data_IF_710979491488
#
_entry.id   IF_710979491488
#
_cell.length_a   1.000
_cell.length_b   1.000
_cell.length_c   1.000
_cell.angle_alpha   90.00
_cell.angle_beta   90.00
_cell.angle_gamma   90.00
#
_symmetry.space_group_name_H-M   'P 1'
#
loop_
_entity.id
_entity.type
_entity.pdbx_description
1 polymer ?
#
# COMPACT_ATOMS: atom_id res chain seq x y z
N UNK A 1 12.74 18.75 -18.75
CA UNK A 1 11.75 18.80 -17.16
C UNK A 1 11.35 17.31 -17.14
N UNK A 2 10.64 17.16 -15.65
CA UNK A 2 9.61 15.56 -15.87
C UNK A 2 8.54 16.22 -16.12
N UNK A 3 8.00 14.89 -17.16
CA UNK A 3 7.15 14.81 -18.28
C UNK A 3 6.12 14.08 -17.72
N UNK A 4 6.27 12.96 -17.09
CA UNK A 4 5.58 11.59 -16.39
C UNK A 4 5.93 11.16 -15.31
N UNK A 5 5.56 11.02 -14.38
CA UNK A 5 6.12 10.10 -13.06
C UNK A 5 5.03 8.29 -13.19
N UNK A 6 5.66 7.40 -12.78
CA UNK A 6 5.01 6.03 -12.32
C UNK A 6 5.63 5.98 -11.14
N UNK A 7 4.79 5.37 -9.99
CA UNK A 7 5.43 4.90 -8.22
C UNK A 7 5.22 3.71 -8.48
N UNK A 8 6.36 2.90 -8.21
CA UNK A 8 6.30 1.56 -7.78
C UNK A 8 7.04 1.58 -6.22
N UNK A 9 5.35 1.22 -5.41
CA UNK A 9 5.71 0.98 -3.90
C UNK A 9 5.32 -0.41 -3.62
N UNK A 10 6.60 -0.72 -2.68
CA UNK A 10 6.28 -1.56 -1.41
C UNK A 10 5.81 -1.24 -0.65
N UNK A 11 4.72 -2.48 -0.08
CA UNK A 11 4.08 -2.87 1.40
C UNK A 11 3.71 -1.48 1.91
N UNK A 12 3.52 -0.98 3.02
CA UNK A 12 3.15 0.85 3.32
C UNK A 12 3.50 1.86 2.65
N UNK A 13 4.49 1.44 1.96
CA UNK A 13 4.55 2.71 0.39
C UNK A 13 3.59 2.78 -0.13
N UNK A 14 2.47 1.88 -0.66
CA UNK A 14 1.52 2.01 -1.72
C UNK A 14 0.77 2.42 -0.50
N UNK A 15 0.28 2.16 1.02
CA UNK A 15 -0.64 3.57 1.57
C UNK A 15 -0.21 4.60 1.90
N UNK A 16 0.84 5.01 1.70
CA UNK A 16 1.73 6.27 1.77
C UNK A 16 0.99 7.28 0.45
N UNK A 17 1.88 6.13 -0.97
CA UNK A 17 0.96 6.69 -2.17
C UNK A 17 -0.25 6.92 -2.49
N UNK A 18 -0.84 6.05 -1.98
CA UNK A 18 -2.45 6.71 -2.05
C UNK A 18 -2.87 7.80 -1.18
N UNK A 19 -2.46 8.00 0.40
CA UNK A 19 -2.60 8.89 0.83
C UNK A 19 -2.05 10.46 0.31
N UNK A 20 -0.88 10.33 -0.51
CA UNK A 20 -0.27 11.47 -0.91
C UNK A 20 -1.40 11.90 -2.11
N UNK A 21 -1.25 10.83 -2.87
CA UNK A 21 -2.36 11.22 -4.14
C UNK A 21 -3.54 12.10 -3.71
N UNK A 22 -4.54 11.19 -2.62
CA UNK A 22 -5.78 12.13 -2.29
C UNK A 22 -5.21 13.55 -1.84
N UNK A 23 -4.06 13.97 -0.79
CA UNK A 23 -3.46 15.01 -0.46
C UNK A 23 -3.19 15.99 -1.94
N UNK A 24 -2.31 15.53 -2.47
CA UNK A 24 -2.24 15.94 -3.49
C UNK A 24 -3.42 16.60 -4.68
N UNK A 25 -4.78 15.82 -4.49
CA UNK A 25 -5.46 16.43 -5.65
C UNK A 25 -6.50 17.25 -4.47
N UNK A 26 -6.85 17.28 -2.95
CA UNK A 26 -7.30 18.18 -2.62
C UNK A 26 -6.42 19.29 -2.55
N UNK A 27 -5.11 19.37 -2.43
CA UNK A 27 -4.24 20.62 -2.73
C UNK A 27 -3.58 21.09 -4.11
N UNK A 28 -4.51 20.80 -5.08
CA UNK A 28 -4.22 20.64 -6.20
C UNK A 28 -2.48 21.07 -6.55
N UNK A 29 -1.45 19.66 -6.27
CA UNK A 29 -0.32 20.05 -6.30
C UNK A 29 0.13 19.00 -8.48
N UNK A 30 0.68 19.96 -8.34
CA UNK A 30 1.29 19.84 -9.92
C UNK A 30 1.72 18.36 -9.97
N UNK A 31 2.38 17.85 -9.73
CA UNK A 31 2.94 16.62 -9.75
C UNK A 31 1.92 15.07 -10.06
N UNK A 32 0.64 15.96 -9.41
CA UNK A 32 -0.70 14.35 -9.76
C UNK A 32 -1.02 14.59 -10.99
N UNK A 33 -1.04 15.55 -11.80
CA UNK A 33 -1.22 15.56 -12.96
C UNK A 33 -0.30 14.84 -14.21
N UNK A 34 0.93 15.01 -13.90
CA UNK A 34 1.63 13.54 -14.37
C UNK A 34 2.05 12.49 -13.79
N UNK A 35 1.28 11.93 -12.96
CA UNK A 35 1.27 11.02 -12.18
C UNK A 35 0.21 10.00 -13.31
N UNK A 36 0.90 9.28 -13.72
CA UNK A 36 0.32 8.00 -14.67
C UNK A 36 0.35 6.49 -14.08
N UNK A 37 0.83 6.31 -13.15
CA UNK A 37 1.21 4.73 -12.72
C UNK A 37 1.42 4.84 -10.89
N UNK A 38 0.88 3.71 -10.73
CA UNK A 38 1.15 3.09 -9.95
C UNK A 38 0.91 1.54 -9.72
N UNK A 39 2.45 1.09 -9.26
CA UNK A 39 2.90 -0.26 -8.82
C UNK A 39 2.70 -0.79 -7.47
N UNK A 40 2.04 -1.80 -7.22
CA UNK A 40 1.71 -1.65 -5.51
C UNK A 40 2.32 -3.22 -5.44
N UNK A 41 2.91 -3.53 -4.61
CA UNK A 41 3.99 -4.67 -4.40
C UNK A 41 3.35 -4.88 -2.73
N UNK A 42 2.43 -5.84 -2.97
CA UNK A 42 2.13 -6.04 -1.46
C UNK A 42 1.68 -5.45 -0.50
N UNK A 43 1.13 -4.49 -0.61
CA UNK A 43 0.72 -3.24 -0.45
C UNK A 43 -0.70 -3.68 0.32
N UNK A 44 -0.72 -3.38 1.61
CA UNK A 44 -2.07 -3.80 2.59
C UNK A 44 -3.26 -2.96 2.47
N UNK A 45 -3.75 -2.57 1.80
CA UNK A 45 -4.84 -2.26 0.77
C UNK A 45 -6.15 -1.77 2.46
N UNK A 46 -5.99 -3.40 2.50
CA UNK A 46 -6.95 -2.96 3.69
C UNK A 46 -6.28 -3.46 5.24
N UNK A 47 -4.63 -3.10 5.37
CA UNK A 47 -4.60 -3.54 6.27
C UNK A 47 -3.93 -5.22 6.34
N UNK A 48 -3.31 -5.39 7.33
CA UNK A 48 -3.02 -6.77 7.67
C UNK A 48 -2.76 -7.23 9.37
N UNK A 49 -3.38 -8.40 9.49
CA UNK A 49 -4.29 -8.73 10.85
C UNK A 49 -2.92 -9.07 11.35
N UNK A 50 -2.79 -7.98 12.67
CA UNK A 50 -1.56 -7.79 13.48
C UNK A 50 -1.71 -8.64 14.58
N UNK A 51 -2.85 -9.72 14.58
CA UNK A 51 -3.06 -10.57 15.84
C UNK A 51 -1.74 -11.53 16.17
N UNK A 52 -0.48 -12.08 15.45
CA UNK A 52 -0.16 -13.37 15.45
C UNK A 52 1.70 -12.57 15.93
N UNK A 53 1.61 -11.10 15.18
CA UNK A 53 3.07 -10.78 15.79
C UNK A 53 3.36 -9.27 15.83
N UNK A 54 3.46 -9.19 17.45
CA UNK A 54 3.14 -7.85 17.84
C UNK A 54 4.42 -6.83 17.26
N UNK A 55 5.44 -6.72 16.37
CA UNK A 55 5.71 -6.15 16.14
C UNK A 55 6.46 -6.37 14.51
N UNK A 56 4.99 -6.10 13.22
CA UNK A 56 5.18 -5.98 12.12
C UNK A 56 6.57 -4.67 11.73
N UNK A 57 6.43 -4.10 12.55
CA UNK A 57 7.60 -3.00 12.27
C UNK A 57 8.84 -3.19 12.68
N UNK A 58 9.11 -3.93 13.63
CA UNK A 58 10.47 -4.36 13.94
C UNK A 58 10.95 -5.71 13.15
N UNK A 59 10.12 -6.44 12.48
CA UNK A 59 9.89 -7.04 11.01
C UNK A 59 10.34 -6.27 9.81
N UNK A 60 9.83 -5.26 9.89
CA UNK A 60 10.08 -4.32 8.68
C UNK A 60 11.43 -3.85 8.91
N UNK A 61 11.69 -3.35 9.94
CA UNK A 61 13.28 -2.81 10.19
C UNK A 61 14.45 -3.40 10.12
N UNK A 62 14.22 -4.78 10.94
CA UNK A 62 14.79 -6.24 11.68
C UNK A 62 15.55 -6.52 9.80
N UNK A 63 14.77 -6.59 8.79
CA UNK A 63 14.82 -6.59 6.85
C UNK A 63 16.05 -5.86 6.17
N UNK A 64 15.49 -4.82 7.09
CA UNK A 64 15.79 -3.54 5.99
C UNK A 64 17.24 -2.97 6.51
N UNK A 65 18.97 -2.75 6.21
CA UNK A 65 19.70 -1.74 7.40
C UNK A 65 19.56 -0.37 6.65
N UNK A 66 18.84 -0.27 5.72
CA UNK A 66 18.15 1.18 5.44
C UNK A 66 17.62 1.32 6.05
N UNK A 67 16.43 1.58 7.17
CA UNK A 67 15.48 1.77 7.65
C UNK A 67 15.54 2.56 9.01
N UNK A 68 16.96 2.48 9.59
CA UNK A 68 17.64 3.66 10.23
C UNK A 68 17.20 4.78 10.47
N UNK A 69 17.13 5.73 9.34
CA UNK A 69 16.84 7.23 9.46
C UNK A 69 14.83 7.17 9.65
N UNK A 70 14.44 6.37 8.88
CA UNK A 70 13.08 6.14 9.40
C UNK A 70 12.54 5.76 10.58
N UNK A 71 13.44 5.38 11.40
CA UNK A 71 13.12 5.03 12.73
C UNK A 71 12.95 6.26 13.72
N UNK A 72 13.87 6.89 13.12
CA UNK A 72 13.67 8.62 13.80
C UNK A 72 12.58 8.91 13.40
N UNK A 73 11.83 9.13 12.23
CA UNK A 73 10.54 9.64 12.09
C UNK A 73 9.58 9.09 12.71
N UNK A 74 9.74 7.31 13.05
CA UNK A 74 9.10 6.89 14.13
C UNK A 74 9.02 7.21 15.61
N UNK A 75 9.79 8.21 16.41
CA UNK A 75 9.71 8.53 17.58
C UNK A 75 8.87 9.90 17.46
N UNK A 76 8.41 10.17 16.53
CA UNK A 76 7.27 11.35 16.93
C UNK A 76 5.87 10.39 17.23
N UNK A 77 5.36 10.46 18.58
CA UNK A 77 4.34 9.77 18.37
C UNK A 77 3.02 10.59 17.93
N UNK A 78 3.11 10.11 16.29
CA UNK A 78 2.01 10.75 15.55
C UNK A 78 0.79 9.85 15.76
N UNK A 79 0.09 10.14 15.65
CA UNK A 79 -1.17 8.92 15.49
C UNK A 79 -1.36 7.44 14.39
N UNK A 80 -0.04 8.21 13.57
CA UNK A 80 0.18 7.79 12.33
C UNK A 80 0.60 5.92 12.13
N UNK A 81 1.16 5.82 13.33
CA UNK A 81 1.99 4.66 13.91
C UNK A 81 1.44 3.65 13.91
N UNK A 82 0.32 3.34 15.13
CA UNK A 82 -0.23 2.61 16.12
C UNK A 82 -1.43 1.94 15.59
N UNK A 83 -1.91 2.00 14.25
CA UNK A 83 -3.45 1.89 13.97
C UNK A 83 -2.90 1.05 12.36
N UNK A 84 -1.87 0.52 11.47
CA UNK A 84 -1.68 0.06 10.53
C UNK A 84 -2.66 -1.53 10.28
N UNK A 85 -3.71 -1.54 11.69
CA UNK A 85 -4.32 -2.28 11.24
C UNK A 85 -5.23 -2.65 10.59
N UNK A 86 -5.67 -1.72 9.95
CA UNK A 86 -6.85 -1.07 9.02
C UNK A 86 -6.42 -0.76 7.99
N UNK A 87 -5.29 -0.75 7.36
CA UNK A 87 -5.03 -0.05 5.98
C UNK A 87 -5.50 1.24 5.88
N UNK A 88 -5.27 2.20 7.11
CA UNK A 88 -5.78 3.68 6.79
C UNK A 88 -4.65 4.51 6.36
N UNK A 89 -5.76 5.50 5.37
CA UNK A 89 -4.95 6.17 4.06
C UNK A 89 -5.00 7.62 4.36
N UNK A 90 -5.88 8.58 5.40
CA UNK A 90 -6.13 9.53 5.36
C UNK A 90 -5.97 10.10 6.87
N UNK A 91 -6.00 11.00 7.53
CA UNK A 91 -5.96 11.52 8.64
C UNK A 91 -7.01 11.57 9.75
N UNK A 92 -8.35 11.49 8.83
CA UNK A 92 -9.86 11.16 9.75
C UNK A 92 -9.55 10.03 10.03
N UNK A 93 -8.80 8.71 9.18
CA UNK A 93 -9.28 7.66 9.97
C UNK A 93 -8.43 7.08 10.96
N UNK A 94 -7.60 8.51 11.81
CA UNK A 94 -6.73 8.37 12.49
C UNK A 94 -7.73 8.88 14.27
N UNK A 95 -8.52 10.16 13.98
CA UNK A 95 -9.38 10.90 14.44
C UNK A 95 -10.30 9.76 15.35
N UNK A 96 -10.30 9.70 16.70
CA UNK A 96 -11.50 9.25 17.68
C UNK A 96 -11.71 8.23 18.23
N UNK A 97 -11.01 7.05 17.21
CA UNK A 97 -11.00 5.65 17.48
C UNK A 97 -10.92 4.91 18.95
N UNK A 98 -11.49 4.52 19.60
CA UNK A 98 -10.51 3.63 20.77
C UNK A 98 -10.35 2.37 20.82
N UNK A 99 -9.64 1.55 20.87
CA UNK A 99 -8.78 0.65 20.45
C UNK A 99 -8.60 -0.61 20.92
N UNK A 100 -10.45 -0.51 21.32
CA UNK A 100 -11.12 -1.82 22.13
C UNK A 100 -12.53 -1.57 21.70
N UNK A 101 -12.79 -1.31 20.81
CA UNK A 101 -14.35 -1.18 20.18
C UNK A 101 -14.19 -1.83 18.83
N UNK A 102 -15.09 -3.37 19.10
CA UNK A 102 -15.24 -4.14 18.03
C UNK A 102 -16.56 -3.77 17.23
N UNK A 103 -16.22 -2.12 16.42
CA UNK A 103 -17.38 -1.72 15.63
C UNK A 103 -17.18 -1.89 13.77
N UNK A 104 -17.61 -1.84 13.30
CA UNK A 104 -17.48 -2.39 11.87
C UNK A 104 -16.79 -1.65 11.24
N UNK A 105 -15.73 -1.74 10.48
CA UNK A 105 -14.61 -0.67 9.55
C UNK A 105 -15.13 0.35 9.20
N UNK A 106 -15.10 1.53 10.07
CA UNK A 106 -15.94 3.12 9.59
C UNK A 106 -14.93 3.62 8.78
N UNK A 107 -14.55 2.97 7.68
CA UNK A 107 -13.24 4.30 7.25
C UNK A 107 -13.90 4.58 6.50
N UNK A 108 -13.72 5.72 5.83
CA UNK A 108 -13.69 6.03 5.10
C UNK A 108 -13.08 5.92 3.57
N UNK A 109 -14.34 5.50 2.46
CA UNK A 109 -13.60 4.67 1.32
C UNK A 109 -12.73 5.68 0.87
N UNK A 110 -11.57 5.37 -0.08
CA UNK A 110 -10.18 6.10 -0.34
C UNK A 110 -10.35 5.19 -1.90
N UNK A 111 -10.86 5.74 -2.62
CA UNK A 111 -10.90 4.54 -4.01
C UNK A 111 -9.21 4.66 -5.09
N UNK A 112 -9.00 4.34 -5.57
CA UNK A 112 -7.53 4.35 -6.78
C UNK A 112 -7.61 5.85 -6.99
N UNK A 113 -6.71 6.33 -7.29
CA UNK A 113 -6.18 7.69 -7.55
C UNK A 113 -7.37 7.57 -9.58
N UNK A 114 -8.24 8.50 -9.85
CA UNK A 114 -8.72 8.69 -10.53
C UNK A 114 -7.49 8.70 -11.91
N UNK A 115 -7.61 8.51 -13.12
CA UNK A 115 -6.89 8.59 -14.83
C UNK A 115 -5.39 8.02 -14.12
N UNK A 116 -5.26 7.27 -13.27
CA UNK A 116 -3.71 6.76 -12.56
C UNK A 116 -4.28 5.30 -12.92
N UNK A 117 -3.41 4.43 -14.03
CA UNK A 117 -3.07 3.30 -13.95
C UNK A 117 -2.64 2.31 -12.93
N UNK A 118 -3.45 2.09 -12.45
CA UNK A 118 -3.48 1.18 -10.86
C UNK A 118 -3.40 -0.60 -10.85
N UNK A 119 -1.89 -0.98 -10.51
CA UNK A 119 -1.77 -2.70 -10.34
C UNK A 119 -1.22 -3.07 -9.63
N UNK A 120 -1.68 -3.69 -9.09
CA UNK A 120 -1.18 -4.59 -7.86
C UNK A 120 -0.47 -6.13 -7.82
N UNK A 121 0.73 -6.41 -7.26
CA UNK A 121 1.37 -7.91 -7.32
C UNK A 121 1.50 -7.84 -5.84
N UNK A 122 0.81 -9.40 -5.26
CA UNK A 122 0.76 -9.73 -4.66
C UNK A 122 1.72 -11.32 -4.47
N UNK A 123 2.60 -11.43 -3.15
CA UNK A 123 2.94 -12.55 -3.03
C UNK A 123 2.13 -13.90 -2.33
N UNK A 124 2.40 -15.21 -3.02
CA UNK A 124 1.95 -16.24 -2.69
C UNK A 124 1.77 -17.00 -1.56
N UNK A 125 2.89 -16.07 -0.97
CA UNK A 125 3.47 -17.06 0.96
C UNK A 125 3.46 -15.73 1.65
N UNK A 126 3.37 -14.20 1.23
CA UNK A 126 3.17 -13.26 2.26
C UNK A 126 2.77 -13.80 3.50
N UNK A 127 3.63 -13.65 4.01
CA UNK A 127 3.45 -13.77 5.60
C UNK A 127 3.10 -12.69 6.66
N UNK A 128 3.09 -11.58 5.73
CA UNK A 128 2.76 -10.06 6.73
C UNK A 128 1.42 -9.50 5.87
N UNK A 129 1.14 -9.76 4.55
CA UNK A 129 0.08 -9.06 3.69
C UNK A 129 -0.85 -9.75 3.34
N UNK A 130 -2.16 -10.32 3.89
CA UNK A 130 -3.21 -11.18 3.49
C UNK A 130 -3.13 -11.04 1.51
N UNK A 131 -4.05 -12.27 1.13
CA UNK A 131 -3.75 -12.18 -0.60
C UNK A 131 -4.88 -10.99 -0.83
N UNK A 132 -6.01 -11.34 -0.09
CA UNK A 132 -6.78 -10.33 -0.61
C UNK A 132 -6.92 -8.72 -0.76
N UNK A 133 -5.99 -8.51 0.83
CA UNK A 133 -5.75 -6.98 1.26
C UNK A 133 -4.35 -6.59 0.07
N UNK A 134 -3.66 -7.34 -0.42
CA UNK A 134 -2.84 -7.14 -1.11
C UNK A 134 -3.45 -7.01 -3.03
N UNK A 135 -4.40 -7.26 -3.21
CA UNK A 135 -5.41 -7.49 -4.18
C UNK A 135 -6.60 -6.25 -4.83
N UNK A 136 -6.62 -5.36 -3.16
CA UNK A 136 -7.43 -4.56 -2.86
C UNK A 136 -8.82 -5.12 -2.82
N UNK A 137 -8.95 -6.61 -2.59
CA UNK A 137 -10.35 -6.93 -2.10
C UNK A 137 -10.94 -6.93 -0.64
N UNK A 138 -12.05 -6.59 -0.71
CA UNK A 138 -13.10 -6.59 0.53
C UNK A 138 -14.28 -6.92 0.31
N UNK A 139 -14.71 -7.43 1.28
CA UNK A 139 -16.19 -7.88 1.31
C UNK A 139 -17.15 -6.38 1.46
N UNK A 140 -16.92 -5.59 2.10
CA UNK A 140 -17.93 -4.38 1.74
C UNK A 140 -16.89 -3.82 0.23
N UNK A 141 -18.22 -3.80 -0.67
CA UNK A 141 -17.66 -2.91 -1.82
C UNK A 141 -17.72 -1.67 -1.88
N UNK A 142 -17.86 -0.82 -0.84
CA UNK A 142 -17.38 0.65 -0.86
C UNK A 142 -16.10 0.65 -0.40
N UNK A 143 -15.49 -0.39 0.00
CA UNK A 143 -13.96 -0.49 0.40
C UNK A 143 -12.99 -0.57 -0.60
N UNK A 144 -13.91 -1.77 -1.64
CA UNK A 144 -12.49 -2.40 -2.78
C UNK A 144 -12.11 -2.20 -3.44
N UNK A 145 -10.52 -2.65 -4.07
CA UNK A 145 -10.08 -1.37 -4.96
C UNK A 145 -10.34 -2.62 -6.27
N UNK A 146 -11.26 -1.74 -6.87
CA UNK A 146 -11.43 -2.57 -8.45
C UNK A 146 -10.25 -2.76 -9.36
N UNK A 147 -8.98 -3.15 -9.34
CA UNK A 147 -7.85 -3.79 -10.01
C UNK A 147 -8.51 -4.72 -10.89
N UNK A 148 -8.25 -4.77 -12.50
CA UNK A 148 -8.96 -5.44 -13.34
C UNK A 148 -8.10 -6.79 -13.23
N UNK A 149 -8.33 -7.59 -13.81
CA UNK A 149 -7.51 -8.75 -13.83
C UNK A 149 -5.98 -9.05 -14.54
N UNK A 150 -6.62 -8.39 -15.92
CA UNK A 150 -5.44 -7.50 -16.38
C UNK A 150 -4.25 -6.58 -15.95
N UNK A 151 -4.32 -6.78 -14.17
CA UNK A 151 -3.67 -5.21 -13.89
C UNK A 151 -3.29 -6.02 -12.19
N UNK A 152 -3.50 -7.37 -12.16
CA UNK A 152 -3.29 -8.57 -11.28
C UNK A 152 -2.10 -8.94 -11.26
N UNK A 153 -0.83 -9.74 -10.70
CA UNK A 153 -0.14 -10.28 -10.86
C UNK A 153 0.07 -10.86 -9.14
N UNK A 154 0.33 -12.49 -9.56
CA UNK A 154 0.51 -13.88 -7.79
C UNK A 154 1.87 -13.59 -8.61
N UNK A 155 3.16 -12.98 -7.54
CA UNK A 155 4.23 -13.75 -7.54
C UNK A 155 4.24 -15.00 -6.49
N UNK A 156 4.46 -16.01 -7.29
CA UNK A 156 4.60 -17.46 -6.70
C UNK A 156 5.98 -17.93 -6.11
N UNK A 157 5.80 -18.90 -5.48
CA UNK A 157 6.82 -19.78 -4.04
C UNK A 157 7.44 -18.67 -3.79
N UNK A 158 7.09 -17.45 -3.66
CA UNK A 158 7.61 -16.27 -2.65
C UNK A 158 7.09 -15.85 -1.85
N UNK A 159 7.83 -14.70 -0.87
CA UNK A 159 7.23 -14.17 0.52
C UNK A 159 7.11 -12.55 -0.02
N UNK A 160 7.11 -11.67 1.49
CA UNK A 160 6.81 -10.57 0.98
C UNK A 160 8.10 -9.55 0.78
N UNK A 161 9.08 -9.91 1.11
CA UNK A 161 10.63 -9.48 0.50
C UNK A 161 11.01 -10.34 -0.37
N UNK A 162 10.25 -11.54 -0.03
CA UNK A 162 11.13 -12.26 -1.33
C UNK A 162 10.39 -11.74 -2.89
N UNK A 163 9.76 -11.43 -2.62
CA UNK A 163 8.95 -11.06 -4.46
C UNK A 163 9.82 -9.95 -5.03
N UNK A 164 10.52 -9.49 -4.00
CA UNK A 164 11.57 -7.81 -4.94
C UNK A 164 12.75 -8.51 -5.69
N UNK A 165 12.96 -9.93 -5.40
CA UNK A 165 13.83 -10.70 -5.87
C UNK A 165 13.81 -11.44 -6.97
N UNK A 166 12.53 -11.39 -7.49
CA UNK A 166 11.92 -12.47 -8.36
C UNK A 166 11.81 -11.66 -9.85
N UNK A 167 12.91 -12.27 -10.90
CA UNK A 167 12.88 -12.02 -12.06
C UNK A 167 11.39 -11.15 -12.78
N UNK A 168 10.66 -12.53 -12.35
CA UNK A 168 8.88 -12.26 -13.01
C UNK A 168 7.99 -11.40 -12.99
N UNK A 169 8.52 -10.50 -11.17
CA UNK A 169 8.00 -9.37 -11.45
C UNK A 169 8.50 -7.86 -11.84
N UNK A 170 9.69 -8.19 -11.86
CA UNK A 170 10.16 -6.94 -12.30
C UNK A 170 9.65 -6.90 -13.88
N UNK A 171 10.16 -7.99 -14.86
CA UNK A 171 9.79 -8.32 -15.96
C UNK A 171 8.24 -7.75 -16.23
N UNK A 172 6.85 -8.29 -15.32
CA UNK A 172 5.33 -8.02 -15.16
C UNK A 172 5.47 -6.54 -15.18
N UNK A 173 6.32 -5.64 -14.25
CA UNK A 173 6.04 -4.28 -13.58
C UNK A 173 6.61 -3.65 -15.03
N UNK A 174 7.96 -4.05 -15.78
CA UNK A 174 8.52 -3.79 -17.39
C UNK A 174 7.35 -3.62 -18.08
N UNK A 175 6.74 -4.87 -18.32
CA UNK A 175 5.15 -5.18 -19.47
C UNK A 175 4.23 -3.74 -19.15
N UNK A 176 4.24 -3.95 -17.88
CA UNK A 176 3.28 -3.11 -17.60
C UNK A 176 3.58 -1.32 -17.92
N UNK A 177 4.62 -0.65 -17.45
CA UNK A 177 4.78 0.47 -17.75
C UNK A 177 5.79 0.72 -19.07
N UNK A 178 6.26 -0.38 -19.63
CA UNK A 178 6.69 0.15 -21.38
C UNK A 178 5.81 0.08 -21.72
N UNK A 179 4.54 0.67 -22.09
CA UNK A 179 3.55 1.09 -22.71
C UNK A 179 3.11 3.02 -22.41
N UNK A 180 4.04 2.94 -21.85
CA UNK A 180 3.79 4.80 -21.52
C UNK A 180 4.89 5.35 -22.21
#
# INVERSE_FOLDING_TARGET
PVETIAIVAHSMGGLLTRSACHYAEEMKHRWRDKLRAIVFLGAPHHGAPVERRGNWLETLLSVTRYSAPFARLGKIRSAGVTDLRFGNVIDEHWRGRDRFELDADARTPVPLPPAVDCYAIAAEHDALVPLASAMGEHPNPALRLDFPASRRFLAKGTGHVGMLRKPEVWDQIERWLVTW
#
